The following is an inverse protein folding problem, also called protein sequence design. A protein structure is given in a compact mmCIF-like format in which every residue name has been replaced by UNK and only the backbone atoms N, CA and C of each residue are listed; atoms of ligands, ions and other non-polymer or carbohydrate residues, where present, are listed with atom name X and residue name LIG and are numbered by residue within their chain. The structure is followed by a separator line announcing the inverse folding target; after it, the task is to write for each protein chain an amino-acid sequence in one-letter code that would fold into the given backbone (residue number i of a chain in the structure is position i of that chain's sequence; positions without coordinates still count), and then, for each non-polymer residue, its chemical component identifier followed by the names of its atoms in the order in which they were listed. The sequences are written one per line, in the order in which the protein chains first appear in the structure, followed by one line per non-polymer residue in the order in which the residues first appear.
data_IF_212896830234
#
_entry.id   IF_212896830234
#
_cell.length_a   1.000
_cell.length_b   1.000
_cell.length_c   1.000
_cell.angle_alpha   90.00
_cell.angle_beta   90.00
_cell.angle_gamma   90.00
#
_symmetry.space_group_name_H-M   'P 1'
#
loop_
_entity.id
_entity.type
_entity.pdbx_description
1 polymer ?
#
# COMPACT_ATOMS: atom_id res chain seq x y z
N UNK A 1 8.89 0.95 11.91
CA UNK A 1 9.65 0.26 11.39
C UNK A 1 9.35 1.50 9.74
N UNK A 2 8.24 1.79 9.75
CA UNK A 2 8.07 2.83 8.60
C UNK A 2 8.52 4.12 8.63
N UNK A 3 8.39 4.84 9.68
CA UNK A 3 8.90 6.08 10.42
C UNK A 3 10.65 5.90 10.24
N UNK A 4 11.09 4.56 10.79
CA UNK A 4 12.80 4.64 10.44
C UNK A 4 13.59 4.50 8.92
N UNK A 5 12.35 4.00 8.36
CA UNK A 5 12.50 4.45 6.86
C UNK A 5 12.06 5.06 6.17
N UNK A 6 12.08 6.27 6.99
CA UNK A 6 12.09 7.42 6.40
C UNK A 6 10.14 7.93 6.04
N UNK A 7 9.45 7.23 6.21
CA UNK A 7 8.10 7.49 5.70
C UNK A 7 7.83 8.75 6.26
N UNK A 8 6.71 9.71 6.13
CA UNK A 8 5.84 10.21 6.40
C UNK A 8 4.59 9.22 7.21
N UNK A 9 4.10 8.97 8.05
CA UNK A 9 2.80 8.20 8.26
C UNK A 9 2.04 9.17 8.89
N UNK A 10 0.61 9.38 8.11
CA UNK A 10 -0.47 9.73 8.37
C UNK A 10 -1.77 9.25 8.62
N UNK A 11 -2.97 9.42 9.48
CA UNK A 11 -4.12 8.85 8.77
C UNK A 11 -4.82 9.58 7.79
N UNK A 12 -5.55 8.46 7.03
CA UNK A 12 -6.53 9.00 6.26
C UNK A 12 -7.34 10.64 5.92
N UNK A 13 -7.85 10.34 7.20
CA UNK A 13 -8.73 11.83 7.33
C UNK A 13 -7.69 12.97 7.20
N UNK A 14 -6.19 12.71 8.00
CA UNK A 14 -5.57 14.22 8.00
C UNK A 14 -3.99 14.02 7.12
N UNK A 15 -4.37 13.28 6.16
CA UNK A 15 -3.58 13.15 4.94
C UNK A 15 -3.26 14.40 4.37
N UNK A 16 -1.58 14.62 3.75
CA UNK A 16 -1.40 14.96 3.12
C UNK A 16 -0.05 14.23 2.44
N UNK A 17 -0.43 14.14 1.23
CA UNK A 17 0.52 12.84 0.17
C UNK A 17 1.81 14.41 -0.04
N UNK A 18 2.04 15.30 -0.09
CA UNK A 18 3.06 16.01 0.11
C UNK A 18 3.60 16.53 0.86
N UNK A 19 3.47 15.51 2.35
CA UNK A 19 4.10 16.65 3.53
C UNK A 19 5.77 15.89 3.78
N UNK A 20 6.35 14.45 2.61
CA UNK A 20 7.44 14.25 2.61
C UNK A 20 7.47 13.37 1.13
N UNK A 21 8.71 13.64 0.84
CA UNK A 21 8.92 12.48 -0.46
C UNK A 21 7.98 11.38 -0.81
N UNK A 22 8.50 10.74 0.92
CA UNK A 22 7.56 8.97 0.93
C UNK A 22 5.85 9.62 2.18
N UNK A 23 5.07 8.97 1.89
CA UNK A 23 4.20 9.32 2.98
C UNK A 23 3.29 8.03 2.90
N UNK A 24 3.21 7.48 3.96
CA UNK A 24 2.50 6.41 4.52
C UNK A 24 1.27 6.34 4.66
N UNK A 25 -0.18 6.65 4.36
CA UNK A 25 -1.63 6.54 4.59
C UNK A 25 -1.92 5.18 5.41
N UNK A 26 -2.35 5.69 6.44
CA UNK A 26 -3.30 4.07 7.18
C UNK A 26 -4.34 3.72 6.78
N UNK A 27 -5.11 2.86 7.18
CA UNK A 27 -6.43 3.15 7.07
C UNK A 27 -7.00 3.62 5.53
N UNK A 28 -6.43 3.14 4.81
CA UNK A 28 -7.25 3.65 3.77
C UNK A 28 -8.26 3.25 3.19
N UNK A 29 -9.31 3.65 2.83
CA UNK A 29 -10.77 3.20 2.38
C UNK A 29 -10.48 2.97 0.87
N UNK A 30 -10.83 1.66 0.43
CA UNK A 30 -10.90 1.44 -0.95
C UNK A 30 -12.52 1.70 -1.26
N UNK A 31 -12.58 1.65 -2.70
CA UNK A 31 -14.01 1.38 -3.43
C UNK A 31 -14.94 0.82 -2.24
N UNK A 32 -16.46 0.99 -2.92
CA UNK A 32 -17.26 0.38 -2.17
C UNK A 32 -16.87 -1.78 -2.64
N UNK A 33 -17.32 -2.38 -1.56
CA UNK A 33 -16.71 -3.82 -1.60
C UNK A 33 -15.81 -4.24 -1.36
N UNK A 34 -14.92 -3.01 -1.34
CA UNK A 34 -12.86 -3.79 -1.13
C UNK A 34 -12.14 -3.68 -0.20
N UNK A 35 -12.99 -2.70 0.83
CA UNK A 35 -12.62 -2.90 2.09
C UNK A 35 -11.44 -1.46 2.52
N UNK A 36 -10.26 -2.07 3.15
CA UNK A 36 -9.31 -0.76 3.60
C UNK A 36 -7.94 -1.63 2.86
N UNK A 37 -6.79 -0.47 2.92
CA UNK A 37 -5.87 -1.33 2.74
C UNK A 37 -5.34 -0.77 4.51
N UNK A 38 -4.27 -1.46 4.75
CA UNK A 38 -3.61 -1.20 6.01
C UNK A 38 -2.88 0.50 5.97
N UNK A 39 -1.82 0.06 4.91
CA UNK A 39 -1.23 1.35 4.21
C UNK A 39 -1.28 1.15 2.78
N UNK A 40 -1.42 2.87 2.34
CA UNK A 40 -1.18 3.35 0.77
C UNK A 40 0.47 3.91 0.85
N UNK A 41 0.72 3.99 0.38
CA UNK A 41 2.89 4.12 -0.13
C UNK A 41 2.52 5.13 -1.06
N UNK A 42 2.78 6.74 -0.85
CA UNK A 42 2.89 7.43 -1.70
C UNK A 42 4.15 8.39 -1.78
N UNK A 43 5.04 8.12 -3.47
CA UNK A 43 6.23 8.84 -3.96
C UNK A 43 5.67 9.77 -4.78
N UNK A 44 6.58 10.94 -4.50
CA UNK A 44 6.30 12.07 -4.73
C UNK A 44 4.76 12.33 -5.26
N UNK A 45 4.16 12.24 -4.44
CA UNK A 45 2.84 12.78 -4.73
C UNK A 45 2.00 12.16 -5.01
N UNK A 46 2.33 10.76 -5.53
CA UNK A 46 1.70 9.24 -6.07
C UNK A 46 1.58 8.34 -5.60
N UNK A 47 0.32 7.64 -5.84
CA UNK A 47 0.68 6.07 -5.05
C UNK A 47 1.51 5.43 -5.85
N UNK A 48 2.26 4.22 -5.35
CA UNK A 48 3.09 3.62 -6.10
C UNK A 48 2.76 2.59 -4.82
N UNK A 49 2.43 2.03 -4.15
CA UNK A 49 2.20 0.58 -3.43
C UNK A 49 1.22 1.06 -2.58
N UNK A 50 1.22 -0.16 -1.99
CA UNK A 50 0.42 -0.98 -0.53
C UNK A 50 1.43 -1.65 0.46
N UNK A 51 1.07 -1.73 1.59
CA UNK A 51 1.07 -2.39 2.87
C UNK A 51 0.11 -2.94 3.23
N UNK A 52 0.10 -4.57 3.36
CA UNK A 52 -1.08 -5.42 4.12
C UNK A 52 -0.44 -6.19 5.92
N UNK A 53 -0.64 -5.57 6.95
CA UNK A 53 -0.54 -6.25 8.17
C UNK A 53 -0.97 -6.77 8.14
N UNK A 54 -0.12 -8.74 8.59
CA UNK A 54 -0.63 -9.22 9.14
C UNK A 54 -0.13 -9.97 10.75
N UNK A 55 -1.05 -10.68 11.05
CA UNK A 55 -0.72 -11.30 12.49
C UNK A 55 0.67 -12.26 12.33
N UNK A 56 1.28 -12.18 13.60
CA UNK A 56 2.47 -13.23 13.32
C UNK A 56 2.28 -14.18 13.76
N UNK A 57 2.73 -14.74 12.82
CA UNK A 57 2.69 -16.55 12.23
C UNK A 57 1.93 -16.90 11.16
N UNK A 58 1.02 -16.08 10.63
CA UNK A 58 0.42 -15.92 9.20
C UNK A 58 1.44 -15.82 8.47
N UNK A 59 1.36 -17.48 7.21
CA UNK A 59 2.26 -17.58 6.16
C UNK A 59 1.89 -16.08 5.27
N UNK A 60 2.63 -15.51 4.24
CA UNK A 60 2.37 -14.30 3.41
C UNK A 60 2.46 -14.80 2.39
N UNK A 61 1.41 -14.57 1.51
CA UNK A 61 1.13 -15.10 0.33
C UNK A 61 0.90 -14.25 -0.75
N UNK A 62 2.10 -13.76 -1.46
CA UNK A 62 2.30 -12.38 -2.60
C UNK A 62 1.01 -11.84 -3.41
N UNK A 63 0.41 -13.51 -3.67
CA UNK A 63 -0.51 -13.44 -5.13
C UNK A 63 -2.03 -12.73 -4.30
N UNK A 64 -2.12 -12.64 -3.08
CA UNK A 64 -3.43 -11.87 -2.46
C UNK A 64 -3.38 -10.71 -3.01
N UNK A 65 -2.57 -10.13 -2.41
CA UNK A 65 -2.55 -9.01 -3.04
C UNK A 65 -2.78 -8.17 -4.12
N UNK A 66 -2.33 -8.91 -5.47
CA UNK A 66 -2.84 -8.51 -6.74
C UNK A 66 -3.85 -8.92 -7.27
N UNK A 67 -4.74 -9.53 -6.15
CA UNK A 67 -6.75 -9.79 -6.30
C UNK A 67 -7.35 -8.63 -6.96
N UNK A 68 -8.34 -8.95 -7.11
CA UNK A 68 -9.10 -7.74 -7.85
C UNK A 68 -9.28 -6.93 -6.63
N UNK A 69 -9.22 -7.03 -5.16
CA UNK A 69 -9.17 -6.39 -4.23
C UNK A 69 -8.47 -4.68 -4.17
N UNK A 70 -7.22 -4.77 -4.74
CA UNK A 70 -6.64 -3.41 -5.57
C UNK A 70 -6.59 -3.22 -6.92
N UNK A 71 -6.64 -3.84 -8.01
CA UNK A 71 -7.28 -3.59 -9.24
C UNK A 71 -8.72 -2.97 -9.51
N UNK A 72 -9.16 -3.20 -8.94
CA UNK A 72 -10.49 -2.68 -8.84
C UNK A 72 -11.25 -1.45 -7.94
N UNK A 73 -10.73 -1.62 -6.59
CA UNK A 73 -10.67 -1.03 -5.19
C UNK A 73 -9.93 0.17 -5.06
N UNK A 74 -8.82 0.27 -5.92
CA UNK A 74 -8.21 2.08 -5.42
C UNK A 74 -9.17 2.69 -6.54
N UNK A 75 -9.59 4.11 -5.93
CA UNK A 75 -10.35 5.10 -5.80
C UNK A 75 -9.52 5.79 -7.75
N UNK A 76 -10.31 5.57 -9.06
CA UNK A 76 -10.01 5.89 -10.20
C UNK A 76 -9.07 7.44 -10.40
N UNK A 77 -9.74 8.54 -9.37
CA UNK A 77 -9.63 9.57 -9.10
C UNK A 77 -7.99 10.03 -8.44
N UNK A 78 -7.17 8.63 -7.76
CA UNK A 78 -6.17 8.84 -6.98
C UNK A 78 -4.85 8.99 -7.75
N UNK A 79 -4.66 10.00 -7.50
CA UNK A 79 -2.96 10.33 -8.56
C UNK A 79 -1.68 9.27 -8.34
N UNK A 80 -1.64 8.22 -9.56
CA UNK A 80 -0.92 6.84 -8.89
C UNK A 80 -0.13 6.83 -10.40
N UNK A 81 1.40 6.61 -10.15
CA UNK A 81 2.35 6.00 -10.93
C UNK A 81 2.23 5.32 -12.02
N UNK A 82 1.51 3.73 -11.20
CA UNK A 82 1.09 3.13 -12.21
C UNK A 82 -0.54 2.82 -11.72
N UNK A 83 -1.34 1.93 -12.65
CA UNK A 83 -2.61 1.37 -12.21
C UNK A 83 -2.35 -0.41 -13.15
N UNK A 84 -2.76 -1.37 -12.16
CA UNK A 84 -2.70 -1.64 -11.18
C UNK A 84 -1.48 -0.65 -9.87
N UNK A 85 -1.49 -0.60 -9.05
CA UNK A 85 -0.18 -0.33 -8.05
C UNK A 85 0.88 -1.29 -8.14
N UNK A 86 1.97 -1.66 -8.32
CA UNK A 86 3.11 -2.47 -8.33
C UNK A 86 3.80 -2.77 -7.62
N UNK A 87 3.42 -1.88 -6.57
CA UNK A 87 4.64 -2.50 -5.23
C UNK A 87 3.72 -3.37 -3.75
N UNK A 88 3.76 -4.23 -3.54
CA UNK A 88 2.74 -4.76 -2.70
C UNK A 88 4.09 -5.43 -1.46
N UNK A 89 3.53 -4.77 -0.37
CA UNK A 89 4.27 -5.74 1.08
C UNK A 89 3.09 -6.30 1.53
N UNK A 90 3.28 -7.39 2.21
CA UNK A 90 3.17 -8.09 3.21
C UNK A 90 3.65 -8.23 4.50
N UNK A 91 3.31 -8.03 5.77
CA UNK A 91 3.85 -7.83 6.99
C UNK A 91 3.43 -8.43 8.32
N UNK A 92 3.98 -9.22 8.90
CA UNK A 92 3.59 -9.58 10.22
C UNK A 92 4.15 -8.87 11.29
N UNK A 93 5.48 -7.91 11.09
CA UNK A 93 6.34 -6.81 11.65
C UNK A 93 7.61 -7.67 12.29
N UNK A 94 7.71 -8.81 12.21
CA UNK A 94 8.49 -9.79 12.07
C UNK A 94 9.41 -10.29 10.78
N UNK A 95 8.37 -10.54 10.04
CA UNK A 95 8.69 -11.31 8.40
C UNK A 95 8.10 -9.89 7.51
N UNK A 96 8.86 -9.73 6.15
CA UNK A 96 7.90 -8.78 5.00
C UNK A 96 8.35 -9.57 3.63
N UNK A 97 7.02 -10.05 3.26
CA UNK A 97 7.18 -10.26 1.83
C UNK A 97 7.20 -8.57 0.52
N UNK A 98 7.42 -9.08 -0.18
CA UNK A 98 7.74 -7.96 -1.04
C UNK A 98 7.13 -8.85 -2.54
N UNK A 99 6.43 -8.52 -2.97
CA UNK A 99 5.77 -8.50 -4.84
C UNK A 99 6.37 -7.11 -5.89
N UNK A 100 6.55 -7.08 -6.87
CA UNK A 100 6.97 -6.11 -7.51
C UNK A 100 6.36 -6.84 -8.93
N UNK A 101 5.31 -5.87 -9.65
CA UNK A 101 4.08 -6.69 -10.83
C UNK A 101 4.66 -5.51 -11.92
N UNK A 102 6.22 -4.88 -11.86
CA UNK A 102 7.02 -4.46 -12.89
C UNK A 102 7.95 -5.68 -13.26
N UNK A 103 8.49 -6.36 -12.38
CA UNK A 103 9.56 -7.29 -12.79
C UNK A 103 8.86 -8.51 -13.73
N UNK A 104 10.29 -8.29 -15.06
CA UNK A 104 9.70 -8.87 -16.26
C UNK A 104 9.89 -10.57 -15.89
N UNK A 105 9.51 -11.09 -16.91
CA UNK A 105 9.55 -12.63 -17.06
C UNK A 105 10.49 -13.03 -17.48
#
# INVERSE_FOLDING_TARGET
MLELAGWSVQDFKKANIHAKRGVAIRNFPLNPGHGFADYILYVDGQAAGVIEAKKVGTTLTGVELQSSKYKDGLPESLPAWFRPLPFCYESTGVETRFTNGLDPE
#
